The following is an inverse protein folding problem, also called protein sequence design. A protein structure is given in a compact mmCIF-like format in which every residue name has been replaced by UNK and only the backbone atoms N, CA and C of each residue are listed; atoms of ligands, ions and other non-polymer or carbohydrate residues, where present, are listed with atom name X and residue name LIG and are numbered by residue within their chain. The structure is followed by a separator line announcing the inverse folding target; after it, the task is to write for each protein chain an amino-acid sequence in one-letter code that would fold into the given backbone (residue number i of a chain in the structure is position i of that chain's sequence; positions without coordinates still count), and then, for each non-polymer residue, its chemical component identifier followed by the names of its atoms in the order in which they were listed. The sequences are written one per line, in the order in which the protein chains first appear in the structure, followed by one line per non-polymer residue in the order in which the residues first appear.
data_IF_740303596570
#
_entry.id   IF_740303596570
#
_cell.length_a   1.000
_cell.length_b   1.000
_cell.length_c   1.000
_cell.angle_alpha   90.00
_cell.angle_beta   90.00
_cell.angle_gamma   90.00
#
_symmetry.space_group_name_H-M   'P 1'
#
loop_
_entity.id
_entity.type
_entity.pdbx_description
1 polymer ?
#
# COMPACT_ATOMS: atom_id res chain seq x y z
N UNK A 1 -29.27 -40.98 -4.05
CA UNK A 1 -28.86 -40.81 -3.88
C UNK A 1 -27.92 -39.34 -4.72
N UNK A 2 -27.26 -39.43 -5.85
CA UNK A 2 -26.68 -38.18 -6.42
C UNK A 2 -27.64 -36.87 -5.86
N UNK A 3 -28.60 -36.87 -5.86
CA UNK A 3 -29.60 -35.47 -5.40
C UNK A 3 -28.78 -35.27 -3.79
N UNK A 4 -28.84 -36.05 -3.13
CA UNK A 4 -28.14 -35.83 -1.94
C UNK A 4 -27.00 -35.59 -1.43
N UNK A 5 -26.05 -35.72 -2.09
CA UNK A 5 -24.46 -35.89 -2.34
C UNK A 5 -24.06 -33.93 -3.01
N UNK A 6 -25.46 -33.28 -3.96
CA UNK A 6 -25.13 -32.59 -4.74
C UNK A 6 -25.66 -31.42 -3.39
N UNK A 7 -26.58 -31.90 -2.34
CA UNK A 7 -26.94 -30.73 -1.73
C UNK A 7 -26.25 -30.52 -0.69
N UNK A 8 -25.56 -31.28 -0.27
CA UNK A 8 -24.09 -31.59 0.65
C UNK A 8 -22.86 -30.97 0.16
N UNK A 9 -22.77 -31.09 -0.85
CA UNK A 9 -21.59 -29.99 -2.02
C UNK A 9 -22.32 -28.76 -1.51
N UNK A 10 -23.32 -28.58 -2.41
CA UNK A 10 -23.68 -26.97 -2.56
C UNK A 10 -23.23 -26.12 -0.73
N UNK A 11 -23.99 -27.08 -0.12
CA UNK A 11 -23.89 -26.30 1.88
C UNK A 11 -22.52 -26.16 1.97
N UNK A 12 -21.64 -27.51 1.74
CA UNK A 12 -20.66 -26.83 2.25
C UNK A 12 -19.57 -26.06 1.35
N UNK A 13 -19.97 -25.55 0.47
CA UNK A 13 -19.16 -24.23 -0.89
C UNK A 13 -19.96 -23.56 -0.52
N UNK A 14 -21.36 -22.75 0.21
CA UNK A 14 -22.04 -21.88 0.64
C UNK A 14 -21.12 -21.87 2.04
N UNK A 15 -20.74 -22.62 3.18
CA UNK A 15 -20.00 -22.43 4.40
C UNK A 15 -18.97 -21.81 4.35
N UNK A 16 -18.02 -22.50 3.04
CA UNK A 16 -16.36 -22.32 2.74
C UNK A 16 -16.43 -20.90 2.24
N UNK A 17 -17.59 -20.52 1.33
CA UNK A 17 -17.41 -19.00 0.94
C UNK A 17 -18.29 -18.22 1.86
N UNK A 18 -18.57 -18.55 2.86
CA UNK A 18 -19.31 -17.19 4.31
C UNK A 18 -17.63 -17.50 4.84
N UNK A 19 -17.04 -17.98 5.41
CA UNK A 19 -16.38 -18.19 6.26
C UNK A 19 -14.88 -17.48 5.78
N UNK A 20 -14.75 -16.93 4.71
CA UNK A 20 -13.75 -16.30 3.72
C UNK A 20 -14.01 -15.02 3.96
N UNK A 21 -14.82 -14.11 4.06
CA UNK A 21 -15.38 -12.69 4.25
C UNK A 21 -15.09 -12.20 5.73
N UNK A 22 -14.28 -13.28 6.61
CA UNK A 22 -13.96 -11.94 8.11
C UNK A 22 -12.99 -11.00 6.99
N UNK A 23 -13.08 -10.29 7.02
CA UNK A 23 -12.33 -9.13 6.29
C UNK A 23 -11.94 -8.56 7.91
N UNK A 24 -10.77 -8.97 8.12
CA UNK A 24 -9.90 -8.21 9.51
C UNK A 24 -10.18 -6.28 9.49
N UNK A 25 -11.38 -6.12 9.89
CA UNK A 25 -11.92 -4.29 9.93
C UNK A 25 -10.11 -4.19 10.91
N UNK A 26 -9.48 -3.07 9.73
CA UNK A 26 -8.60 -2.12 10.99
C UNK A 26 -8.93 -1.37 11.46
N UNK A 27 -8.88 -1.37 12.90
CA UNK A 27 -9.29 -0.76 14.24
C UNK A 27 -8.62 1.09 13.86
N UNK A 28 -7.50 1.24 13.30
CA UNK A 28 -6.86 2.23 12.95
C UNK A 28 -6.14 2.54 11.74
N UNK A 29 -6.20 3.97 10.57
CA UNK A 29 -5.83 3.58 9.39
C UNK A 29 -5.08 5.44 9.47
N UNK A 30 -3.91 4.79 9.14
CA UNK A 30 -2.73 6.05 9.43
C UNK A 30 -1.95 6.52 7.95
N UNK A 31 -2.64 7.63 8.15
CA UNK A 31 -2.32 8.43 6.28
C UNK A 31 -1.26 9.68 6.78
N UNK A 32 0.01 9.37 5.75
CA UNK A 32 1.03 10.07 5.96
C UNK A 32 1.21 10.78 4.74
N UNK A 33 1.57 11.80 4.23
CA UNK A 33 1.71 13.06 3.44
C UNK A 33 3.24 12.86 3.01
N UNK A 34 3.96 12.58 2.20
CA UNK A 34 5.30 13.50 2.22
C UNK A 34 5.51 14.48 1.19
N UNK A 35 5.33 15.88 1.93
CA UNK A 35 5.42 16.71 0.71
C UNK A 35 6.76 17.34 0.43
N UNK A 36 6.66 17.09 -0.98
CA UNK A 36 7.92 17.08 -1.69
C UNK A 36 9.12 15.81 -1.85
N UNK A 37 8.36 15.02 -1.38
CA UNK A 37 8.67 13.62 -1.26
C UNK A 37 8.64 12.83 -2.44
N UNK A 38 9.59 12.79 -3.08
CA UNK A 38 10.11 11.96 -4.42
C UNK A 38 10.37 10.57 -4.28
N UNK A 39 10.85 10.16 -5.26
CA UNK A 39 12.06 8.71 -5.38
C UNK A 39 13.31 8.84 -4.78
N UNK A 40 13.58 10.34 -5.46
CA UNK A 40 15.18 10.50 -4.76
C UNK A 40 15.20 11.42 -4.02
N UNK A 41 14.41 11.49 -3.30
CA UNK A 41 14.72 12.06 -1.63
C UNK A 41 14.97 10.80 -1.00
N UNK A 42 13.79 9.42 -0.93
CA UNK A 42 13.78 8.43 -0.37
C UNK A 42 14.78 7.47 -0.99
N UNK A 43 15.31 7.20 -1.81
CA UNK A 43 16.65 6.76 -1.88
C UNK A 43 17.82 7.22 -1.17
N UNK A 44 17.45 8.86 -1.16
CA UNK A 44 18.92 9.75 -0.39
C UNK A 44 18.73 9.12 0.54
N UNK A 45 17.97 9.19 1.43
CA UNK A 45 17.63 9.19 3.06
C UNK A 45 18.23 7.45 3.57
N UNK A 46 17.97 6.62 2.57
CA UNK A 46 18.27 5.29 2.43
C UNK A 46 19.44 5.20 2.08
N UNK A 47 20.38 6.08 1.67
CA UNK A 47 21.70 5.80 1.37
C UNK A 47 22.05 6.68 2.17
N UNK A 48 22.10 7.72 2.93
CA UNK A 48 22.83 8.36 4.27
C UNK A 48 22.67 7.32 5.33
N UNK A 49 21.18 6.33 5.69
CA UNK A 49 21.13 5.80 6.62
C UNK A 49 22.01 4.43 6.77
N UNK A 50 22.44 4.22 5.83
CA UNK A 50 23.07 2.51 5.07
C UNK A 50 24.58 3.69 5.37
N UNK A 51 25.34 4.59 5.31
CA UNK A 51 26.49 5.28 5.54
C UNK A 51 26.39 5.56 6.92
N UNK A 52 25.53 6.02 7.62
CA UNK A 52 25.68 6.27 9.11
C UNK A 52 25.64 4.59 9.99
N UNK A 53 25.78 4.09 9.24
CA UNK A 53 26.24 2.44 9.85
C UNK A 53 27.33 1.54 8.98
N UNK A 54 28.22 2.73 8.36
CA UNK A 54 29.27 2.20 7.86
C UNK A 54 29.14 0.85 6.47
N UNK A 55 27.84 1.01 6.24
CA UNK A 55 27.62 -0.16 4.68
C UNK A 55 27.74 0.69 3.61
N UNK A 56 28.02 0.22 2.15
CA UNK A 56 27.52 0.54 1.27
C UNK A 56 26.16 0.05 0.50
N UNK A 57 25.55 1.14 -0.16
CA UNK A 57 24.26 0.72 -0.42
C UNK A 57 23.13 1.26 0.39
N UNK A 58 22.09 0.83 0.55
CA UNK A 58 20.83 1.55 0.81
C UNK A 58 20.43 0.49 2.31
N UNK A 59 19.79 1.39 2.98
CA UNK A 59 19.20 0.76 4.77
C UNK A 59 17.63 1.22 4.12
N UNK A 60 16.77 -0.20 4.03
CA UNK A 60 15.54 0.44 3.70
C UNK A 60 14.65 0.93 4.67
N UNK A 61 14.14 2.34 4.50
CA UNK A 61 12.83 2.48 5.18
C UNK A 61 11.85 1.85 5.50
N UNK A 62 11.11 1.90 6.65
CA UNK A 62 10.27 0.99 7.07
C UNK A 62 9.04 0.88 6.02
N UNK A 63 8.32 2.30 5.54
CA UNK A 63 7.57 1.99 4.85
C UNK A 63 7.80 1.70 3.04
N UNK A 64 8.87 1.64 3.12
CA UNK A 64 9.37 0.77 1.22
C UNK A 64 9.59 -0.31 1.59
N UNK A 65 9.86 -1.14 3.20
CA UNK A 65 9.27 -2.47 3.02
C UNK A 65 7.82 -3.04 3.44
N UNK A 66 7.18 -2.30 3.21
CA UNK A 66 5.53 -2.11 2.88
C UNK A 66 5.15 -3.81 2.17
N UNK A 67 4.32 -4.65 2.05
CA UNK A 67 4.20 -6.06 1.10
C UNK A 67 3.24 -4.95 0.10
N UNK A 68 2.66 -3.68 0.06
CA UNK A 68 2.15 -3.46 -1.09
C UNK A 68 2.64 -1.93 -1.95
N UNK A 69 2.71 -1.45 -2.28
CA UNK A 69 3.58 -0.56 -3.08
C UNK A 69 2.96 -0.18 -4.53
N UNK A 70 2.71 1.45 -4.71
CA UNK A 70 2.53 1.94 -5.99
C UNK A 70 3.23 2.93 -6.23
N UNK A 71 3.21 3.51 -7.63
CA UNK A 71 4.02 4.93 -7.80
C UNK A 71 2.85 5.37 -8.55
N UNK A 72 2.90 7.23 -7.69
CA UNK A 72 1.96 7.83 -8.63
C UNK A 72 2.46 9.20 -9.09
N UNK A 73 1.43 9.58 -10.26
CA UNK A 73 2.29 10.76 -11.03
C UNK A 73 1.41 11.60 -10.09
N UNK A 74 1.87 13.17 -9.64
CA UNK A 74 1.30 14.31 -8.99
C UNK A 74 1.68 15.69 -10.13
N UNK A 75 0.49 15.68 -11.04
CA UNK A 75 0.60 16.24 -12.10
C UNK A 75 -0.76 17.52 -12.13
N UNK A 76 -0.73 19.14 -12.25
CA UNK A 76 -2.43 19.59 -12.20
C UNK A 76 -2.37 19.47 -13.74
N UNK A 77 -4.17 19.28 -13.78
CA UNK A 77 -4.79 19.74 -15.06
C UNK A 77 -4.14 20.85 -16.34
N UNK A 78 -3.66 21.91 -15.79
CA UNK A 78 -2.78 22.66 -16.54
C UNK A 78 -1.21 22.47 -16.55
N UNK A 79 -0.44 22.47 -15.86
CA UNK A 79 0.60 22.35 -15.78
C UNK A 79 1.45 20.96 -15.44
N UNK A 80 2.66 21.04 -15.82
CA UNK A 80 3.52 19.63 -15.46
C UNK A 80 3.88 19.31 -14.14
N UNK A 81 3.85 20.30 -13.23
CA UNK A 81 4.18 21.17 -11.89
C UNK A 81 2.71 20.96 -10.77
N UNK A 82 2.97 20.58 -9.74
CA UNK A 82 1.93 20.32 -9.26
C UNK A 82 2.29 21.34 -7.36
N UNK A 83 1.36 22.40 -6.78
CA UNK A 83 2.70 22.57 -5.70
C UNK A 83 1.88 21.96 -4.68
N UNK A 84 2.01 22.39 -3.22
CA UNK A 84 1.28 21.52 -2.35
C UNK A 84 -0.26 21.86 -1.94
N UNK A 85 -0.58 23.49 -2.27
CA UNK A 85 -1.66 23.84 -1.58
C UNK A 85 -2.52 23.17 -2.96
N UNK A 86 -2.05 22.25 -4.19
CA UNK A 86 -3.14 22.18 -5.04
C UNK A 86 -3.17 20.86 -5.24
N UNK A 87 -1.96 20.40 -4.58
CA UNK A 87 -2.42 18.71 -4.62
C UNK A 87 -2.94 18.78 -2.84
N UNK A 88 -3.50 19.41 -1.77
CA UNK A 88 -3.90 19.31 -0.68
C UNK A 88 -5.01 19.74 -0.70
N UNK A 89 -5.67 19.98 -2.14
CA UNK A 89 -7.16 20.59 -2.43
C UNK A 89 -8.00 18.88 -3.17
N UNK A 90 -6.96 18.43 -3.32
CA UNK A 90 -7.56 17.57 -4.23
C UNK A 90 -7.17 15.76 -3.14
N UNK A 91 -7.17 16.04 -2.00
CA UNK A 91 -7.22 14.94 -0.87
C UNK A 91 -8.35 14.91 -0.24
#
# INVERSE_FOLDING_TARGET
MKQVIRRHVAVLLVIFLVSTVWAQQAKYVFYFIGDGMGVNQVNGAEMYLAEQEGRIGVKPLLFTTFPAGTMATTFSATNSVTDSSAAGTAL
#
